data_IF_367156330904
#
_entry.id   IF_367156330904
#
_cell.length_a   1.000
_cell.length_b   1.000
_cell.length_c   1.000
_cell.angle_alpha   90.00
_cell.angle_beta   90.00
_cell.angle_gamma   90.00
#
_symmetry.space_group_name_H-M   'P 1'
#
loop_
_entity.id
_entity.type
_entity.pdbx_description
1 polymer ?
#
# COMPACT_ATOMS: atom_id res chain seq x y z
N UNK A 1 -10.16 -2.88 12.67
CA UNK A 1 -9.21 -1.54 11.38
C UNK A 1 -9.39 -0.58 12.80
N UNK A 2 -8.16 0.09 12.80
CA UNK A 2 -8.10 1.44 13.30
C UNK A 2 -8.34 2.50 12.31
N UNK A 3 -9.32 3.64 12.89
CA UNK A 3 -8.81 4.73 11.90
C UNK A 3 -7.86 5.66 12.08
N UNK A 4 -7.35 6.21 11.29
CA UNK A 4 -6.38 7.08 10.65
C UNK A 4 -6.41 8.16 11.83
N UNK A 5 -7.50 8.10 12.22
CA UNK A 5 -7.09 9.34 13.54
C UNK A 5 -6.90 8.64 15.25
N UNK A 6 -6.77 7.21 15.26
CA UNK A 6 -6.19 6.45 16.33
C UNK A 6 -4.95 5.83 15.95
N UNK A 7 -4.24 6.88 14.79
CA UNK A 7 -2.64 6.40 14.42
C UNK A 7 -1.82 6.41 15.96
N UNK A 8 -1.38 4.86 15.78
CA UNK A 8 -0.23 4.30 16.18
C UNK A 8 1.18 4.53 16.13
N UNK A 9 1.22 5.79 17.13
CA UNK A 9 2.55 6.82 17.04
C UNK A 9 3.35 5.92 18.45
N UNK A 10 4.89 6.45 18.28
CA UNK A 10 5.92 6.23 19.21
C UNK A 10 6.82 7.13 19.24
N UNK A 11 7.47 7.25 20.39
CA UNK A 11 8.78 8.48 20.59
C UNK A 11 8.08 9.40 19.40
N UNK A 12 9.26 9.86 18.80
CA UNK A 12 9.06 11.61 18.44
C UNK A 12 8.32 11.94 16.84
N UNK A 13 7.47 10.74 16.59
CA UNK A 13 7.23 10.23 15.25
C UNK A 13 7.43 11.09 13.98
N UNK A 14 8.95 10.94 13.83
CA UNK A 14 9.56 11.52 12.73
C UNK A 14 9.64 10.63 11.48
N UNK A 15 9.08 9.46 11.60
CA UNK A 15 8.90 8.68 10.85
C UNK A 15 7.62 8.31 10.56
N UNK A 16 7.01 7.93 9.59
CA UNK A 16 5.50 7.51 8.72
C UNK A 16 5.41 6.73 8.28
N UNK A 17 4.62 5.52 8.31
CA UNK A 17 4.17 4.13 7.34
C UNK A 17 2.77 4.75 6.87
N UNK A 18 2.71 4.74 5.60
CA UNK A 18 1.22 5.41 4.72
C UNK A 18 0.66 4.29 3.94
N UNK A 19 -0.43 3.68 3.90
CA UNK A 19 -0.73 2.22 2.80
C UNK A 19 -1.45 1.69 3.45
N UNK A 20 -1.70 -0.17 2.56
CA UNK A 20 -2.14 -0.54 3.06
C UNK A 20 -1.87 -1.52 3.91
N UNK A 21 -2.47 -2.89 4.05
CA UNK A 21 -2.12 -4.50 5.36
C UNK A 21 -0.50 -4.29 4.79
N UNK A 22 0.06 -3.92 3.45
CA UNK A 22 1.82 -4.21 3.10
C UNK A 22 2.74 -2.91 3.76
N UNK A 23 2.28 -1.76 4.40
CA UNK A 23 2.55 -0.75 5.01
C UNK A 23 2.53 -1.65 6.40
N UNK A 24 1.48 -2.05 6.98
CA UNK A 24 1.22 -2.47 8.45
C UNK A 24 1.95 -3.34 8.90
N UNK A 25 2.60 -4.46 7.41
CA UNK A 25 3.48 -5.65 8.05
C UNK A 25 4.80 -4.77 8.03
N UNK A 26 5.06 -3.88 7.89
CA UNK A 26 6.81 -3.27 7.98
C UNK A 26 6.39 -2.27 9.57
N UNK A 27 5.41 -2.11 9.96
CA UNK A 27 5.66 -1.15 11.31
C UNK A 27 5.93 -1.46 12.65
N UNK A 28 5.31 -2.98 12.83
CA UNK A 28 6.10 -3.60 13.95
C UNK A 28 8.02 -3.56 14.21
N UNK A 29 8.43 -4.23 13.16
CA UNK A 29 9.52 -4.23 13.25
C UNK A 29 10.50 -2.65 12.83
N UNK A 30 9.57 -1.72 11.90
CA UNK A 30 10.50 -0.35 12.00
C UNK A 30 10.15 0.44 13.00
N UNK A 31 9.05 -0.07 13.86
CA UNK A 31 8.72 0.67 15.31
C UNK A 31 9.72 0.48 16.18
N UNK A 32 9.91 -0.97 16.52
CA UNK A 32 11.05 -1.44 17.07
C UNK A 32 12.79 -0.66 16.60
N UNK A 33 12.95 -0.91 15.82
CA UNK A 33 14.35 -0.35 14.71
C UNK A 33 14.45 0.72 15.14
N UNK A 34 13.63 1.37 14.89
CA UNK A 34 13.38 2.92 15.58
C UNK A 34 13.76 3.80 16.55
N UNK A 35 12.90 2.88 16.86
CA UNK A 35 13.22 3.10 18.90
C UNK A 35 14.04 3.20 19.60
N UNK A 36 15.29 2.19 19.21
CA UNK A 36 16.43 1.62 18.94
C UNK A 36 17.45 2.61 18.61
N UNK A 37 17.42 3.96 18.29
CA UNK A 37 18.03 4.70 17.70
C UNK A 37 17.61 6.24 17.58
N UNK A 38 16.70 6.32 18.60
CA UNK A 38 15.76 7.48 19.38
C UNK A 38 14.64 7.78 18.10
N UNK A 39 14.53 7.09 17.59
CA UNK A 39 12.95 7.73 16.18
C UNK A 39 12.15 7.00 16.85
N UNK A 40 11.10 7.77 16.48
CA UNK A 40 9.49 7.30 16.60
C UNK A 40 8.92 7.41 14.89
N UNK A 41 8.10 6.18 14.71
CA UNK A 41 6.52 6.36 13.81
C UNK A 41 5.66 6.35 14.42
N UNK A 42 4.98 6.71 13.56
CA UNK A 42 3.55 7.13 13.28
C UNK A 42 3.00 6.05 11.95
N UNK A 43 2.28 5.53 12.56
CA UNK A 43 1.57 4.85 11.86
C UNK A 43 0.13 5.15 10.92
N UNK A 44 -0.35 5.39 9.83
CA UNK A 44 -1.14 6.24 8.51
C UNK A 44 -1.75 4.56 7.82
N UNK A 45 -1.38 3.33 8.57
CA UNK A 45 -1.91 2.27 7.51
C UNK A 45 -3.12 1.80 7.77
N UNK A 46 -4.12 1.60 6.68
CA UNK A 46 -5.60 0.95 6.27
C UNK A 46 -5.53 0.32 5.34
N UNK A 47 -5.95 -1.32 5.90
CA UNK A 47 -6.62 -2.47 4.90
C UNK A 47 -7.15 -2.07 3.35
N UNK A 48 -6.61 -3.19 2.84
CA UNK A 48 -6.92 -3.01 1.16
C UNK A 48 -7.00 -1.01 1.04
N UNK A 49 -6.09 -0.50 1.54
CA UNK A 49 -6.23 1.01 0.73
C UNK A 49 -5.75 1.68 0.66
N UNK A 50 -4.77 1.52 -0.24
CA UNK A 50 -3.51 2.18 -0.79
C UNK A 50 -3.44 3.82 -1.17
N UNK A 51 -2.45 4.56 -0.90
CA UNK A 51 -2.60 5.71 -0.82
C UNK A 51 -2.39 6.45 -2.01
N UNK A 52 -3.89 6.60 -2.28
CA UNK A 52 -3.99 7.28 -3.75
C UNK A 52 -5.81 8.25 -3.51
N UNK A 53 -5.96 8.85 -4.49
CA UNK A 53 -6.87 9.78 -4.25
C UNK A 53 -8.32 9.62 -4.57
N UNK A 54 -9.19 9.31 -4.23
CA UNK A 54 -10.65 9.62 -5.01
C UNK A 54 -10.89 7.65 -5.50
N UNK A 55 -9.91 6.87 -5.15
CA UNK A 55 -10.30 5.62 -5.93
C UNK A 55 -10.06 4.30 -4.55
N UNK A 56 -10.57 2.99 -3.90
CA UNK A 56 -10.84 2.44 -3.62
C UNK A 56 -10.52 0.54 -4.58
N UNK A 57 -10.35 0.01 -3.48
CA UNK A 57 -10.65 -1.50 -3.64
C UNK A 57 -12.08 -1.26 -3.66
N UNK A 58 -12.30 -2.24 -4.43
CA UNK A 58 -14.05 -2.45 -4.74
C UNK A 58 -15.22 -3.20 -3.84
N UNK A 59 -14.33 -3.41 -2.58
CA UNK A 59 -14.91 -3.68 -1.80
C UNK A 59 -14.97 -2.88 -0.02
N UNK A 60 -14.00 -1.38 -0.17
CA UNK A 60 -13.78 -0.65 0.36
C UNK A 60 -13.88 1.01 0.26
N UNK A 61 -14.81 1.32 -0.06
CA UNK A 61 -15.02 2.49 -0.27
C UNK A 61 -14.86 3.86 0.63
N UNK A 62 -14.63 3.20 2.01
CA UNK A 62 -13.89 4.56 2.95
C UNK A 62 -12.84 4.68 2.81
N UNK A 63 -11.72 3.91 1.61
CA UNK A 63 -10.64 4.30 1.36
C UNK A 63 -10.25 5.66 1.31
N UNK A 64 -11.51 6.45 0.48
CA UNK A 64 -11.46 7.60 -0.29
C UNK A 64 -11.56 8.20 1.20
N UNK A 65 -12.24 8.89 2.20
CA UNK A 65 -12.20 9.02 3.38
C UNK A 65 -10.80 9.01 4.27
N UNK A 66 -10.45 7.80 4.14
CA UNK A 66 -9.31 7.46 4.92
C UNK A 66 -7.62 8.42 4.25
N UNK A 67 -7.74 7.92 3.12
CA UNK A 67 -7.06 9.33 2.67
C UNK A 67 -7.26 10.66 2.24
N UNK A 68 -8.70 11.09 2.70
CA UNK A 68 -8.65 12.52 2.99
C UNK A 68 -7.97 12.82 4.42
N UNK A 69 -8.50 12.06 5.50
CA UNK A 69 -7.25 12.20 6.90
C UNK A 69 -6.27 11.54 6.78
N UNK A 70 -5.64 10.99 6.37
CA UNK A 70 -3.81 10.96 5.91
C UNK A 70 -3.67 12.33 5.52
N UNK A 71 -4.44 13.10 4.43
CA UNK A 71 -3.76 14.30 4.24
C UNK A 71 -3.90 15.36 5.02
N UNK A 72 -5.09 15.57 5.92
CA UNK A 72 -5.79 16.35 7.19
C UNK A 72 -4.12 15.81 8.01
N UNK A 73 -3.89 15.18 8.38
CA UNK A 73 -2.83 14.67 9.39
C UNK A 73 -1.51 15.44 8.99
N UNK A 74 -0.91 14.90 7.65
CA UNK A 74 0.01 15.16 6.94
C UNK A 74 0.30 16.70 6.66
N UNK A 75 -0.66 17.18 6.37
CA UNK A 75 -0.71 18.91 6.09
C UNK A 75 -0.93 19.35 7.86
N UNK A 76 -1.01 18.58 9.01
CA UNK A 76 -0.75 19.00 9.73
C UNK A 76 0.83 18.94 11.19
N UNK A 77 1.71 18.44 9.90
CA UNK A 77 2.75 18.61 11.05
C UNK A 77 3.57 19.55 10.36
N UNK A 78 4.46 19.98 11.41
CA UNK A 78 4.85 21.43 11.46
C UNK A 78 6.26 21.09 10.66
N UNK A 79 7.04 19.76 10.88
CA UNK A 79 8.70 19.43 10.54
C UNK A 79 8.32 18.46 9.82
N UNK A 80 9.92 18.63 9.33
CA UNK A 80 9.58 17.53 7.94
C UNK A 80 9.95 15.69 8.86
N UNK A 81 9.26 15.17 8.05
CA UNK A 81 8.95 13.63 8.04
C UNK A 81 9.50 12.44 6.95
N UNK A 82 9.68 11.19 7.08
CA UNK A 82 10.74 10.62 6.72
C UNK A 82 9.17 9.84 6.18
N UNK A 83 8.66 9.86 5.88
CA UNK A 83 7.42 8.77 5.08
C UNK A 83 7.83 7.92 4.17
N UNK A 84 7.11 6.31 4.26
CA UNK A 84 7.36 5.55 4.07
C UNK A 84 5.62 5.27 3.45
N UNK A 85 5.96 4.95 1.81
CA UNK A 85 4.40 4.73 1.22
C UNK A 85 4.48 2.90 1.01
N UNK A 86 4.12 2.31 1.34
CA UNK A 86 3.62 0.55 0.64
C UNK A 86 2.66 0.32 0.58
N UNK A 87 2.39 -0.39 -0.69
CA UNK A 87 0.57 -0.91 -0.75
C UNK A 87 1.30 -2.12 -1.78
N UNK A 88 -0.24 -3.00 -2.20
CA UNK A 88 -0.53 -3.50 -2.98
C UNK A 88 -0.54 -3.24 -4.11
N UNK A 89 0.60 -3.00 -5.15
CA UNK A 89 0.62 -2.26 -6.03
C UNK A 89 0.05 -3.15 -7.72
N UNK A 90 0.18 -4.44 -7.53
CA UNK A 90 -0.78 -5.64 -7.95
C UNK A 90 -2.37 -4.69 -8.20
N UNK A 91 -2.98 -4.23 -7.39
CA UNK A 91 -4.42 -3.38 -7.53
C UNK A 91 -3.93 -2.24 -8.67
N UNK A 92 -3.34 -1.64 -8.67
CA UNK A 92 -2.89 -0.62 -9.51
C UNK A 92 -2.68 -1.03 -11.23
N UNK A 93 -2.03 -2.34 -11.17
CA UNK A 93 -2.11 -2.72 -12.41
C UNK A 93 -2.88 -3.53 -13.07
N UNK A 94 -3.57 -4.08 -12.21
CA UNK A 94 -5.05 -4.64 -12.58
C UNK A 94 -6.04 -3.85 -12.74
N UNK A 95 -5.88 -2.47 -12.78
CA UNK A 95 -7.05 -1.74 -12.63
C UNK A 95 -8.54 -2.46 -12.05
N UNK A 96 -7.70 -2.35 -10.56
CA UNK A 96 -8.54 -3.39 -9.60
C UNK A 96 -9.60 -2.48 -8.61
N UNK A 97 -8.58 -1.04 -8.52
CA UNK A 97 -9.24 -0.01 -8.01
C UNK A 97 -10.72 0.68 -8.38
N UNK A 98 -11.26 0.88 -7.82
CA UNK A 98 -12.70 1.70 -8.07
C UNK A 98 -12.90 3.16 -7.87
N UNK A 99 -13.39 3.98 -8.95
CA UNK A 99 -14.28 5.40 -8.50
C UNK A 99 -15.32 5.35 -8.95
N UNK A 100 -16.17 6.66 -8.32
CA UNK A 100 -17.55 6.91 -8.75
C UNK A 100 -17.14 7.66 -10.29
N UNK A 101 -15.91 8.05 -10.69
CA UNK A 101 -16.25 8.45 -11.92
C UNK A 101 -16.50 7.77 -13.23
N UNK A 102 -17.90 7.31 -13.64
CA UNK A 102 -17.74 6.51 -15.05
C UNK A 102 -16.27 6.39 -15.98
N UNK A 103 -15.91 5.37 -16.14
CA UNK A 103 -15.06 5.22 -17.84
C UNK A 103 -15.27 5.58 -19.14
N UNK A 104 -15.13 6.25 -20.10
CA UNK A 104 -15.77 6.47 -20.98
C UNK A 104 -16.09 4.83 -22.06
N UNK A 105 -15.22 3.65 -21.25
CA UNK A 105 -15.36 2.67 -22.09
C UNK A 105 -16.06 1.60 -21.51
N UNK A 106 -17.21 2.23 -20.16
CA UNK A 106 -18.20 1.41 -19.74
C UNK A 106 -17.93 0.47 -18.95
N UNK A 107 -16.52 -0.11 -18.50
CA UNK A 107 -16.22 -0.94 -17.51
C UNK A 107 -16.91 -0.98 -15.99
N UNK A 108 -17.69 -1.20 -15.93
CA UNK A 108 -18.49 -1.58 -14.62
C UNK A 108 -18.34 -3.10 -14.13
N UNK A 109 -17.51 -2.87 -12.81
CA UNK A 109 -17.72 -4.12 -12.95
C UNK A 109 -17.26 -4.30 -11.07
N UNK A 110 -17.54 -3.93 -10.16
CA UNK A 110 -17.73 -3.77 -9.32
C UNK A 110 -18.53 -3.35 -8.54
N UNK A 111 -18.83 -3.84 -7.54
CA UNK A 111 -20.31 -3.21 -6.88
C UNK A 111 -20.86 -2.41 -5.83
N UNK A 112 -19.83 -1.24 -5.79
CA UNK A 112 -19.45 -0.29 -5.20
C UNK A 112 -18.98 0.78 -5.97
N UNK A 113 -18.91 0.73 -7.22
CA UNK A 113 -18.07 1.14 -8.46
C UNK A 113 -17.86 1.18 -9.30
N UNK A 114 -17.41 1.77 -10.41
CA UNK A 114 -16.61 1.69 -11.75
C UNK A 114 -15.22 1.32 -11.56
N UNK A 115 -14.79 0.33 -12.44
CA UNK A 115 -13.30 0.08 -12.39
C UNK A 115 -12.59 1.42 -12.79
N UNK A 116 -11.84 1.67 -11.95
CA UNK A 116 -10.28 3.30 -12.17
C UNK A 116 -9.56 2.22 -13.55
N UNK A 117 -9.61 3.87 -14.27
CA UNK A 117 -8.55 3.64 -15.46
C UNK A 117 -7.18 3.44 -14.62
N UNK A 118 -6.53 2.33 -15.33
CA UNK A 118 -4.87 2.25 -14.57
C UNK A 118 -4.08 4.07 -14.56
N UNK A 119 -4.19 4.47 -15.41
CA UNK A 119 -2.74 5.56 -15.63
C UNK A 119 -4.09 6.83 -14.67
N UNK A 120 -4.91 6.85 -14.48
CA UNK A 120 -5.53 8.00 -13.73
C UNK A 120 -5.30 7.50 -11.96
N UNK A 121 -4.95 6.19 -11.80
CA UNK A 121 -4.35 5.93 -10.33
C UNK A 121 -2.94 6.06 -10.25
N UNK A 122 -2.30 5.82 -11.79
CA UNK A 122 -0.69 5.77 -11.38
C UNK A 122 -0.68 7.63 -11.09
N UNK A 123 -1.12 7.91 -12.41
CA UNK A 123 -1.26 9.77 -12.01
C UNK A 123 -1.76 10.14 -10.31
N UNK A 124 -2.74 9.73 -10.07
CA UNK A 124 -3.17 10.01 -8.33
C UNK A 124 -2.05 9.89 -7.51
N UNK A 125 -1.45 8.78 -7.63
CA UNK A 125 -0.02 7.84 -6.71
C UNK A 125 0.93 8.98 -7.20
N UNK A 126 1.51 9.63 -8.11
CA UNK A 126 2.82 10.06 -8.53
C UNK A 126 2.22 11.55 -7.81
N UNK A 127 1.31 11.90 -8.04
CA UNK A 127 0.68 13.56 -7.82
C UNK A 127 0.50 13.23 -6.39
N UNK A 128 0.41 12.78 -5.45
CA UNK A 128 0.46 12.70 -3.75
C UNK A 128 1.89 12.51 -3.38
N UNK A 129 2.91 11.64 -4.22
CA UNK A 129 4.51 11.58 -4.11
C UNK A 129 4.90 13.04 -4.05
N UNK A 130 5.01 13.82 -5.40
CA UNK A 130 5.07 15.18 -5.54
C UNK A 130 4.67 15.84 -4.12
N UNK A 131 3.46 15.97 -4.18
CA UNK A 131 2.83 16.74 -3.03
C UNK A 131 3.37 16.49 -1.62
N UNK A 132 3.91 14.81 -1.53
CA UNK A 132 4.98 15.35 0.05
C UNK A 132 6.13 16.04 -0.19
N UNK A 133 6.80 15.81 -1.47
CA UNK A 133 8.07 16.42 -1.24
C UNK A 133 8.15 18.18 -1.48
N UNK A 134 6.89 18.33 -2.09
CA UNK A 134 6.86 19.73 -1.72
C UNK A 134 6.28 20.22 -0.85
N UNK A 135 5.78 19.68 0.17
CA UNK A 135 5.92 19.67 1.62
C UNK A 135 7.26 19.55 2.42
N UNK A 136 7.52 19.34 2.27
CA UNK A 136 9.37 18.95 2.28
C UNK A 136 9.81 17.98 2.86
N UNK A 137 8.62 16.83 2.95
CA UNK A 137 9.08 15.84 3.66
C UNK A 137 10.01 14.74 2.55
N UNK A 138 10.76 13.93 3.10
CA UNK A 138 11.57 12.77 2.92
C UNK A 138 10.67 11.67 2.00
N UNK A 139 10.32 11.15 0.95
CA UNK A 139 9.62 10.07 0.63
C UNK A 139 10.20 8.72 0.10
N UNK A 140 10.01 7.85 0.63
CA UNK A 140 10.35 6.33 0.22
C UNK A 140 9.57 5.60 -0.08
N UNK A 141 9.41 5.00 -1.45
CA UNK A 141 8.54 4.17 -1.91
C UNK A 141 9.18 2.56 -2.02
N UNK A 142 8.38 2.04 -0.98
CA UNK A 142 8.94 0.31 -1.08
C UNK A 142 8.05 -0.09 -2.06
N UNK A 143 8.61 -0.67 -2.99
CA UNK A 143 8.20 -1.63 -4.20
C UNK A 143 7.63 -3.23 -3.85
N UNK A 144 6.45 -3.64 -4.16
CA UNK A 144 5.92 -4.48 -3.75
C UNK A 144 6.77 -5.91 -4.32
N UNK A 145 6.33 -6.68 -3.45
CA UNK A 145 7.64 -8.32 -3.82
C UNK A 145 6.45 -8.90 -5.13
N UNK A 146 7.56 -9.07 -6.42
CA UNK A 146 7.11 -9.58 -7.96
C UNK A 146 5.86 -10.27 -7.10
N UNK A 147 4.68 -10.42 -8.01
CA UNK A 147 3.86 -11.55 -7.79
C UNK A 147 3.86 -12.31 -9.24
N UNK A 148 3.95 -13.52 -8.52
CA UNK A 148 4.36 -14.71 -9.43
C UNK A 148 2.87 -14.85 -10.14
N UNK A 149 3.11 -14.61 -11.33
CA UNK A 149 1.72 -14.84 -12.58
C UNK A 149 1.12 -16.23 -12.28
N UNK A 150 1.83 -17.48 -12.04
CA UNK A 150 1.30 -18.62 -11.52
C UNK A 150 1.05 -19.09 -9.91
N UNK A 151 0.41 -19.96 -9.63
CA UNK A 151 -0.11 -20.40 -8.21
C UNK A 151 1.28 -20.40 -7.52
N UNK A 152 2.00 -19.87 -6.84
CA UNK A 152 3.06 -20.63 -6.33
C UNK A 152 2.96 -21.87 -5.47
N UNK A 153 2.07 -22.30 -5.52
CA UNK A 153 1.73 -23.57 -4.86
C UNK A 153 1.70 -24.70 -5.97
N UNK A 154 1.29 -24.69 -7.59
CA UNK A 154 1.45 -25.53 -8.31
C UNK A 154 3.26 -25.67 -8.97
N UNK A 155 3.63 -23.98 -8.97
CA UNK A 155 5.35 -24.09 -9.32
C UNK A 155 5.81 -24.69 -8.38
N UNK A 156 5.90 -24.88 -7.27
CA UNK A 156 6.53 -25.24 -6.16
C UNK A 156 6.14 -26.94 -6.12
N UNK A 157 5.14 -27.48 -6.35
CA UNK A 157 4.93 -28.84 -6.94
C UNK A 157 5.41 -29.41 -8.02
N UNK A 158 5.13 -28.55 -9.13
CA UNK A 158 5.62 -29.00 -10.78
C UNK A 158 7.37 -29.45 -10.00
N UNK A 159 7.72 -28.36 -9.71
CA UNK A 159 9.37 -28.51 -9.27
C UNK A 159 9.96 -29.47 -8.26
N UNK A 160 9.41 -30.19 -7.53
CA UNK A 160 9.60 -31.14 -6.74
C UNK A 160 8.57 -32.55 -7.82
N UNK A 161 7.67 -32.31 -8.14
CA UNK A 161 7.49 -33.56 -8.94
C UNK A 161 8.87 -33.65 -10.23
N UNK A 162 9.46 -32.72 -10.84
CA UNK A 162 10.21 -32.87 -11.75
C UNK A 162 11.65 -33.56 -10.92
N UNK A 163 11.65 -33.24 -9.38
CA UNK A 163 13.17 -33.47 -8.92
C UNK A 163 12.49 -34.91 -8.21
N UNK A 164 12.01 -35.39 -8.21
CA UNK A 164 10.99 -36.88 -7.81
C UNK A 164 12.37 -38.08 -8.52
N UNK A 165 12.50 -38.58 -9.77
CA UNK A 165 13.38 -38.94 -10.38
C UNK A 165 15.01 -38.93 -9.89
N UNK A 166 15.25 -37.84 -9.46
CA UNK A 166 16.67 -37.30 -9.00
C UNK A 166 16.82 -38.36 -7.68
N UNK A 167 16.04 -38.53 -6.67
CA UNK A 167 16.14 -38.69 -5.19
C UNK A 167 15.67 -40.38 -5.13
N UNK A 168 15.24 -41.06 -5.87
CA UNK A 168 15.08 -42.93 -6.11
C UNK A 168 16.34 -43.25 -6.54
N UNK A 169 17.44 -42.69 -6.80
CA UNK A 169 18.17 -43.57 -6.85
C UNK A 169 19.56 -43.48 -5.74
N UNK A 170 19.09 -42.90 -4.60
CA UNK A 170 20.14 -42.72 -3.61
C UNK A 170 19.47 -43.56 -2.09
N UNK A 171 18.74 -44.47 -2.01
CA UNK A 171 18.44 -45.42 -1.10
C UNK A 171 18.72 -47.14 -1.13
#
# INVERSE_FOLDING_TARGET
MRDPYDACSNGDSSWVTIGDSYAGTLDFYLSKVLLEKGHGLMSLTYEQCPFVNDFWFGNVPECVEVNKRRWNIIKSFKERKNIIISANYYFFREGKLATNNPLEDGRNNLSYGIRANEDEVWHSFSKNIETLQALGHNVIVIYPIPSVTEDAKKMYLSLITDLKPQFDGII
#
